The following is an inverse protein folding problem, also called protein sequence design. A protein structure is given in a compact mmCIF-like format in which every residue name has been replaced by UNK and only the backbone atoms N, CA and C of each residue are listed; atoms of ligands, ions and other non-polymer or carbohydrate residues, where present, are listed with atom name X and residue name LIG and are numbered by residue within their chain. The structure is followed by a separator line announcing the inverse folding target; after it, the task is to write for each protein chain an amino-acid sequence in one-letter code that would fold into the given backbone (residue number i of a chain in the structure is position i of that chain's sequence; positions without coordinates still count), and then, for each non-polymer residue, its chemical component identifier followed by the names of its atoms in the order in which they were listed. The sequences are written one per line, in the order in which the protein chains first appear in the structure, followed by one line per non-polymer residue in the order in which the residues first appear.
data_IF_229089761058
#
_entry.id   IF_229089761058
#
_cell.length_a   1.000
_cell.length_b   1.000
_cell.length_c   1.000
_cell.angle_alpha   90.00
_cell.angle_beta   90.00
_cell.angle_gamma   90.00
#
_symmetry.space_group_name_H-M   'P 1'
#
loop_
_entity.id
_entity.type
_entity.pdbx_description
1 polymer ?
#
# COMPACT_ATOMS: atom_id res chain seq x y z
N UNK A 1 -12.85 40.26 17.50
CA UNK A 1 -12.32 38.65 17.79
C UNK A 1 -11.77 38.02 16.45
N UNK A 2 -10.36 38.45 15.93
CA UNK A 2 -9.77 38.08 15.09
C UNK A 2 -8.96 36.86 15.80
N UNK A 3 -9.32 35.62 14.87
CA UNK A 3 -8.53 34.53 14.95
C UNK A 3 -6.82 34.64 14.12
N UNK A 4 -5.72 34.83 14.97
CA UNK A 4 -4.46 34.63 14.00
C UNK A 4 -4.23 33.16 13.66
N UNK A 5 -4.43 32.58 12.94
CA UNK A 5 -3.68 31.62 12.64
C UNK A 5 -2.77 31.65 11.83
N UNK A 6 -1.81 31.93 12.68
CA UNK A 6 -0.34 32.31 12.11
C UNK A 6 0.56 31.34 11.43
N UNK A 7 -0.39 31.25 9.94
CA UNK A 7 0.46 30.52 8.55
C UNK A 7 0.43 31.44 7.83
N UNK A 8 1.73 31.97 7.74
CA UNK A 8 2.29 33.18 6.22
C UNK A 8 2.52 32.05 4.98
N UNK A 9 1.26 31.71 4.09
CA UNK A 9 2.28 31.21 2.75
C UNK A 9 2.70 32.51 2.20
N UNK A 10 3.88 31.85 2.25
CA UNK A 10 5.35 32.75 1.10
C UNK A 10 4.76 31.77 -0.06
N UNK A 11 4.43 33.18 -1.08
CA UNK A 11 4.73 32.89 -2.66
C UNK A 11 6.18 33.14 -3.18
N UNK A 12 6.53 31.65 -3.23
CA UNK A 12 8.11 31.88 -3.80
C UNK A 12 7.92 32.75 -5.18
N UNK A 13 8.70 33.80 -5.31
CA UNK A 13 9.75 34.22 -6.04
C UNK A 13 10.29 33.63 -7.00
N UNK A 14 10.72 33.07 -8.13
CA UNK A 14 11.63 32.16 -8.73
C UNK A 14 13.13 32.87 -8.59
N UNK A 15 13.89 32.25 -8.13
CA UNK A 15 15.46 32.23 -8.71
C UNK A 15 16.16 31.07 -8.09
N UNK A 16 16.59 30.41 -9.56
CA UNK A 16 17.74 29.72 -9.31
C UNK A 16 18.39 28.94 -8.20
N UNK A 17 17.45 28.19 -7.44
CA UNK A 17 18.60 27.43 -6.74
C UNK A 17 17.35 25.38 -6.49
N UNK A 18 17.27 24.59 -7.43
CA UNK A 18 17.25 23.31 -7.07
C UNK A 18 18.06 22.99 -6.80
N UNK A 19 17.77 23.64 -5.29
CA UNK A 19 18.64 22.48 -4.12
C UNK A 19 17.59 21.45 -3.97
N UNK A 20 18.23 20.25 -4.93
CA UNK A 20 17.35 18.89 -4.74
C UNK A 20 17.91 18.41 -3.28
N UNK A 21 16.97 18.66 -2.41
CA UNK A 21 17.17 17.86 -1.13
C UNK A 21 17.01 16.26 -1.44
N UNK A 22 18.00 15.64 -1.89
CA UNK A 22 17.19 14.45 -2.12
C UNK A 22 17.28 13.55 -0.72
N UNK A 23 16.30 12.68 -0.69
CA UNK A 23 16.06 12.15 0.28
C UNK A 23 17.07 11.12 0.93
N UNK A 24 17.54 10.60 1.63
CA UNK A 24 18.54 9.95 2.18
C UNK A 24 17.99 8.64 1.83
N UNK A 25 18.55 7.58 1.21
CA UNK A 25 18.30 6.91 1.23
C UNK A 25 17.55 5.94 1.72
N UNK A 26 17.72 5.71 3.25
CA UNK A 26 16.81 4.68 4.14
C UNK A 26 15.53 5.48 4.88
N UNK A 27 15.39 6.89 4.28
CA UNK A 27 14.29 7.36 4.29
C UNK A 27 12.90 6.63 3.20
N UNK A 28 13.63 6.31 1.93
CA UNK A 28 12.87 6.31 0.67
C UNK A 28 11.63 5.45 0.86
N UNK A 29 10.42 5.44 0.82
CA UNK A 29 9.44 4.21 1.15
C UNK A 29 8.99 3.56 -0.67
N UNK A 30 9.13 2.62 -1.16
CA UNK A 30 8.96 2.39 -2.82
C UNK A 30 7.47 1.81 -2.35
N UNK A 31 6.34 2.09 -3.54
CA UNK A 31 5.12 1.78 -3.44
C UNK A 31 5.14 1.33 -5.07
N UNK A 32 4.01 0.61 -5.16
CA UNK A 32 3.32 0.19 -6.18
C UNK A 32 1.35 0.04 -6.20
N UNK A 33 1.17 0.90 -6.42
CA UNK A 33 -0.66 1.14 -6.99
C UNK A 33 -0.99 0.06 -8.00
N UNK A 34 -2.19 -0.64 -8.24
CA UNK A 34 -2.99 -1.66 -8.98
C UNK A 34 -4.34 -2.57 -8.40
N UNK A 35 -4.86 -2.37 -9.58
CA UNK A 35 -6.11 -3.04 -9.24
C UNK A 35 -6.62 -4.17 -8.19
N UNK A 36 -8.04 -3.90 -7.72
CA UNK A 36 -8.23 -4.96 -6.63
C UNK A 36 -8.73 -6.31 -8.41
N UNK A 37 -8.74 -5.91 -9.00
CA UNK A 37 -9.11 -6.80 -9.92
C UNK A 37 -7.91 -7.88 -9.93
N UNK A 38 -6.88 -7.82 -9.41
CA UNK A 38 -5.81 -9.03 -9.32
C UNK A 38 -6.00 -9.69 -8.38
N UNK A 39 -7.23 -9.91 -7.31
CA UNK A 39 -7.04 -10.58 -5.94
C UNK A 39 -8.71 -11.35 -6.27
N UNK A 40 -8.52 -12.01 -5.83
CA UNK A 40 -10.22 -13.30 -5.71
C UNK A 40 -11.15 -12.08 -5.04
N UNK A 41 -12.46 -12.73 -4.93
CA UNK A 41 -13.52 -12.28 -4.39
C UNK A 41 -13.00 -12.95 -2.87
N UNK A 42 -12.89 -14.08 -3.09
CA UNK A 42 -12.52 -14.76 -1.39
C UNK A 42 -11.34 -14.04 -0.68
N UNK A 43 -10.17 -13.66 -1.42
CA UNK A 43 -9.48 -12.84 -1.23
C UNK A 43 -9.50 -11.57 -0.37
N UNK A 44 -10.56 -10.83 -1.42
CA UNK A 44 -10.89 -9.71 -0.87
C UNK A 44 -12.29 -9.81 0.71
N UNK A 45 -12.61 -10.43 0.59
CA UNK A 45 -13.26 -10.54 1.83
C UNK A 45 -12.60 -11.21 3.13
N UNK A 46 -11.77 -12.06 2.89
CA UNK A 46 -10.34 -11.89 3.84
C UNK A 46 -9.58 -10.64 4.34
N UNK A 47 -9.39 -9.95 3.06
CA UNK A 47 -8.70 -8.95 3.35
C UNK A 47 -9.62 -7.58 4.24
N UNK A 48 -10.79 -7.80 3.69
CA UNK A 48 -11.36 -6.95 4.47
C UNK A 48 -12.09 -6.87 6.30
N UNK A 49 -12.00 -8.57 6.30
CA UNK A 49 -12.19 -9.17 7.61
C UNK A 49 -10.58 -8.72 8.57
N UNK A 50 -9.50 -9.12 7.59
CA UNK A 50 -8.21 -8.81 8.55
C UNK A 50 -7.77 -7.38 8.72
N UNK A 51 -8.46 -6.37 8.11
CA UNK A 51 -7.99 -5.02 8.03
C UNK A 51 -9.19 -4.01 9.40
N UNK A 52 -10.23 -4.88 9.53
CA UNK A 52 -11.27 -4.12 10.90
C UNK A 52 -11.04 -5.11 11.71
N UNK A 53 -9.89 -5.77 12.19
CA UNK A 53 -9.59 -6.51 13.26
C UNK A 53 -9.16 -5.61 14.40
N UNK A 54 -9.99 -5.55 15.74
CA UNK A 54 -9.11 -4.41 16.80
C UNK A 54 -9.01 -5.20 17.40
N UNK A 55 -7.40 -5.45 17.51
CA UNK A 55 -6.65 -6.14 18.36
C UNK A 55 -5.35 -4.99 18.41
N UNK A 56 -4.45 -4.97 19.89
CA UNK A 56 -3.35 -3.90 20.01
C UNK A 56 -2.23 -4.28 19.06
N UNK A 57 -2.42 -5.86 18.53
CA UNK A 57 -1.09 -6.13 17.77
C UNK A 57 -1.84 -6.98 16.91
N UNK A 58 -2.81 -6.48 15.45
CA UNK A 58 -2.88 -7.43 15.00
C UNK A 58 -2.70 -7.19 13.69
N UNK A 59 -3.40 -7.92 12.51
CA UNK A 59 -3.47 -8.08 10.78
C UNK A 59 -3.73 -6.55 10.29
N UNK A 60 -4.92 -5.41 11.12
CA UNK A 60 -4.82 -4.08 10.74
C UNK A 60 -3.41 -3.20 11.16
N UNK A 61 -2.42 -3.71 11.87
CA UNK A 61 -0.92 -2.94 11.77
C UNK A 61 -0.45 -2.47 10.30
N UNK A 62 -0.89 -3.31 9.42
CA UNK A 62 0.08 -3.30 8.32
C UNK A 62 -1.28 -3.61 7.20
N UNK A 63 -2.34 -4.05 7.06
CA UNK A 63 -2.88 -4.25 5.51
C UNK A 63 -4.32 -3.30 6.38
N UNK A 64 -4.42 -2.48 5.76
CA UNK A 64 -5.20 -1.26 5.92
C UNK A 64 -6.48 -1.34 4.89
N UNK A 65 -7.89 -0.98 5.09
CA UNK A 65 -8.93 -0.82 4.36
C UNK A 65 -8.59 0.89 4.04
N UNK A 66 -8.66 1.34 2.69
CA UNK A 66 -8.59 2.38 2.33
C UNK A 66 -9.81 3.03 1.49
N UNK A 67 -11.15 2.21 1.94
CA UNK A 67 -12.71 2.81 1.28
C UNK A 67 -12.64 1.76 0.29
N UNK A 68 -11.84 1.84 -0.46
CA UNK A 68 -11.90 1.22 -2.24
C UNK A 68 -11.05 0.64 -2.35
N UNK A 69 -10.26 -0.33 -1.74
CA UNK A 69 -9.28 -1.45 -1.61
C UNK A 69 -8.02 -1.16 -0.15
N UNK A 70 -7.37 -2.14 -0.30
CA UNK A 70 -6.18 -1.87 0.50
C UNK A 70 -4.63 -1.60 0.66
N UNK A 71 -4.05 -0.52 1.07
CA UNK A 71 -2.80 -0.79 1.48
C UNK A 71 -1.89 -2.00 2.32
N UNK A 72 -0.85 -2.36 1.97
CA UNK A 72 -0.10 -3.25 2.48
C UNK A 72 1.01 -2.95 2.61
N UNK A 73 1.64 -3.08 4.05
CA UNK A 73 3.27 -2.70 4.14
C UNK A 73 3.78 -3.80 4.68
N UNK A 74 4.53 -4.93 3.62
CA UNK A 74 4.92 -6.05 3.61
C UNK A 74 6.11 -5.57 4.29
N UNK A 75 6.72 -4.70 4.87
CA UNK A 75 8.12 -4.12 5.33
C UNK A 75 7.60 -4.68 7.04
N UNK A 76 6.54 -4.36 7.56
CA UNK A 76 6.30 -4.37 8.75
C UNK A 76 6.56 -5.60 9.12
N UNK A 77 6.49 -6.98 8.40
CA UNK A 77 7.11 -8.39 9.07
C UNK A 77 7.81 -8.68 8.26
N UNK A 78 9.15 -9.88 8.80
CA UNK A 78 9.97 -10.10 8.15
C UNK A 78 10.25 -11.34 7.46
N UNK A 79 8.85 -11.79 7.79
CA UNK A 79 7.74 -12.87 6.21
C UNK A 79 6.80 -12.24 6.19
N UNK A 80 6.36 -11.52 5.28
CA UNK A 80 4.81 -11.30 4.67
C UNK A 80 4.41 -11.93 4.02
N UNK A 81 4.81 -13.12 3.15
CA UNK A 81 4.15 -14.26 2.28
C UNK A 81 3.76 -15.28 3.19
N UNK A 82 4.90 -15.58 4.17
CA UNK A 82 4.62 -16.54 5.21
C UNK A 82 2.93 -15.99 5.80
N UNK A 83 3.03 -14.87 6.63
CA UNK A 83 1.79 -14.68 7.53
C UNK A 83 0.87 -14.81 6.55
N UNK A 84 0.98 -14.11 5.00
CA UNK A 84 -0.79 -14.38 4.41
C UNK A 84 -1.06 -15.72 4.22
N UNK A 85 -0.31 -16.83 4.27
CA UNK A 85 -0.59 -17.65 4.05
C UNK A 85 -1.15 -18.52 5.52
N UNK A 86 -0.36 -18.09 6.41
CA UNK A 86 -0.83 -18.70 7.92
C UNK A 86 -2.27 -17.84 8.05
N UNK A 87 -2.58 -16.33 7.85
CA UNK A 87 -4.05 -15.94 7.70
C UNK A 87 -4.59 -16.75 6.68
N UNK A 88 -4.57 -17.24 5.54
CA UNK A 88 -5.97 -18.58 4.63
C UNK A 88 -5.44 -17.38 3.39
N UNK A 89 -4.59 -16.36 3.03
CA UNK A 89 -4.91 -15.97 1.91
C UNK A 89 -4.07 -17.18 1.20
N UNK A 90 -5.21 -17.13 -0.78
CA UNK A 90 -4.95 -17.60 -1.29
C UNK A 90 -3.84 -17.69 -1.97
N UNK A 91 -3.50 -19.10 -2.75
CA UNK A 91 -1.46 -19.52 -3.36
C UNK A 91 -1.47 -17.93 -4.68
N UNK A 92 -2.50 -17.55 -5.26
CA UNK A 92 -3.15 -16.12 -6.21
C UNK A 92 -2.51 -15.02 -5.67
N UNK A 93 -2.95 -14.45 -4.38
CA UNK A 93 -2.91 -13.42 -3.91
C UNK A 93 -1.46 -13.47 -3.50
N UNK A 94 -0.66 -14.56 -2.64
CA UNK A 94 0.63 -14.45 -2.35
C UNK A 94 1.81 -14.84 -3.38
N UNK A 95 1.39 -15.14 -4.65
CA UNK A 95 2.19 -14.67 -5.72
C UNK A 95 2.23 -13.47 -6.25
N UNK A 96 1.01 -12.82 -6.50
CA UNK A 96 0.90 -11.40 -6.33
C UNK A 96 1.75 -10.91 -5.72
N UNK A 97 2.18 -10.37 -4.26
CA UNK A 97 2.96 -10.38 -3.54
C UNK A 97 4.13 -10.19 -3.35
N UNK A 98 4.40 -11.58 -3.58
CA UNK A 98 5.82 -11.83 -4.32
C UNK A 98 6.09 -11.43 -5.79
N UNK A 99 5.42 -11.36 -6.69
CA UNK A 99 5.63 -10.84 -8.07
C UNK A 99 5.80 -9.41 -7.46
N UNK A 100 4.95 -8.33 -6.42
CA UNK A 100 5.10 -6.61 -6.48
C UNK A 100 6.63 -6.90 -5.78
N UNK A 101 6.89 -7.34 -4.72
CA UNK A 101 7.77 -6.69 -4.35
C UNK A 101 9.41 -7.77 -4.88
N UNK A 102 9.28 -8.82 -5.29
CA UNK A 102 10.65 -8.98 -5.93
C UNK A 102 10.98 -8.47 -7.46
N UNK A 103 9.62 -8.39 -8.20
CA UNK A 103 10.05 -7.49 -9.11
C UNK A 103 10.35 -5.86 -9.19
N UNK A 104 9.66 -5.36 -8.75
CA UNK A 104 9.21 -4.02 -8.52
C UNK A 104 10.29 -3.40 -7.39
N UNK A 105 10.36 -4.06 -5.78
CA UNK A 105 11.58 -3.87 -5.08
C UNK A 105 10.51 -2.89 -4.47
N UNK A 106 9.19 -3.33 -4.11
CA UNK A 106 8.43 -2.42 -3.45
C UNK A 106 8.33 -2.83 -2.19
N UNK A 107 8.21 -2.33 -1.38
CA UNK A 107 7.86 -2.80 0.50
C UNK A 107 5.91 -2.58 0.65
N UNK A 108 5.62 -1.29 -0.05
CA UNK A 108 4.12 -0.74 0.20
C UNK A 108 3.62 -1.29 -1.28
N UNK A 109 2.18 -1.91 -0.91
CA UNK A 109 1.15 -2.36 -2.25
C UNK A 109 0.02 -1.83 -2.45
N UNK A 110 -0.66 -0.60 -2.77
CA UNK A 110 -1.75 -0.54 -2.37
C UNK A 110 -2.79 -0.91 -3.99
N UNK A 111 -3.68 -1.80 -3.18
CA UNK A 111 -4.52 -2.71 -4.28
C UNK A 111 -5.71 -1.41 -3.73
N UNK A 112 -6.09 -0.73 -5.29
CA UNK A 112 -7.25 0.17 -5.41
C UNK A 112 -8.12 -0.20 -6.43
N UNK A 113 -9.37 -0.03 -6.47
CA UNK A 113 -10.41 -0.74 -7.22
C UNK A 113 -10.18 0.29 -8.64
N UNK A 114 -10.31 1.05 -8.44
CA UNK A 114 -10.14 2.58 -9.61
C UNK A 114 -8.91 2.24 -9.96
N UNK A 115 -8.03 1.86 -9.48
CA UNK A 115 -6.17 1.15 -10.62
C UNK A 115 -6.62 0.72 -11.64
N UNK A 116 -5.94 1.36 -12.65
CA UNK A 116 -5.32 0.07 -13.84
C UNK A 116 -5.02 -1.33 -13.29
N UNK A 117 -4.91 -2.27 -14.00
CA UNK A 117 -4.35 -3.62 -13.80
C UNK A 117 -2.76 -3.89 -14.73
N UNK A 118 -2.24 -4.73 -13.64
CA UNK A 118 -0.90 -4.38 -14.10
C UNK A 118 -0.99 -5.41 -15.20
N UNK A 119 0.29 -5.72 -16.41
CA UNK A 119 -0.32 -6.40 -17.30
C UNK A 119 1.06 -7.85 -16.83
N UNK A 120 0.25 -9.06 -17.72
CA UNK A 120 1.17 -10.19 -17.01
C UNK A 120 0.76 -10.98 -16.14
N UNK A 121 -0.47 -9.89 -14.79
CA UNK A 121 -0.62 -10.61 -13.91
C UNK A 121 -2.53 -11.15 -13.87
N UNK A 122 -3.01 -12.36 -13.94
CA UNK A 122 -4.22 -12.76 -13.35
C UNK A 122 -4.77 -11.46 -12.70
N UNK A 123 -5.67 -11.37 -13.29
CA UNK A 123 -7.29 -10.90 -13.33
C UNK A 123 -8.68 -11.53 -12.54
N UNK A 124 -9.53 -10.91 -11.99
CA UNK A 124 -10.47 -11.79 -11.88
C UNK A 124 -11.51 -10.96 -11.72
N UNK A 125 -12.63 -11.33 -11.88
CA UNK A 125 -13.83 -10.61 -11.85
C UNK A 125 -14.95 -11.25 -10.93
N UNK A 126 -15.32 -9.89 -10.48
CA UNK A 126 -16.15 -9.99 -8.68
C UNK A 126 -17.04 -8.74 -8.58
#
# INVERSE_FOLDING_TARGET
MVCDNGYSLRVVDESDQTSAECTPPFATLTGIRCSTAHITETDNAWLYSLSHQTSDFGESEWIHFTGNGYLLRTDAWSYPVLRLKRLGLSKTFRRLVVTLIRRYGVSLIHLDASAECLPGLPTFDW
#
